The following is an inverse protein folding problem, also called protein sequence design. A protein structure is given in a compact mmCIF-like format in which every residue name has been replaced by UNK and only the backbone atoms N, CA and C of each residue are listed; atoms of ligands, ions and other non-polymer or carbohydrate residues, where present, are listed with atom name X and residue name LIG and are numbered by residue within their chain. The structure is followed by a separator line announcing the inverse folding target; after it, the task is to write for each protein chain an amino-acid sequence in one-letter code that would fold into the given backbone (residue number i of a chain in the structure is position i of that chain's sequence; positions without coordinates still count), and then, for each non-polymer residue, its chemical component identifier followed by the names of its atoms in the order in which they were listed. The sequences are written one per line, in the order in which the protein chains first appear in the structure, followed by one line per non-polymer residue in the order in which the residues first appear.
data_IF_242722458733
#
_entry.id   IF_242722458733
#
_cell.length_a   1.000
_cell.length_b   1.000
_cell.length_c   1.000
_cell.angle_alpha   90.00
_cell.angle_beta   90.00
_cell.angle_gamma   90.00
#
_symmetry.space_group_name_H-M   'P 1'
#
loop_
_entity.id
_entity.type
_entity.pdbx_description
1 polymer ?
#
# COMPACT_ATOMS: atom_id res chain seq x y z
N UNK A 1 27.62 -20.11 16.36
CA UNK A 1 26.95 -20.98 17.18
C UNK A 1 26.03 -21.58 16.41
N UNK A 2 25.13 -20.80 15.92
CA UNK A 2 23.86 -21.09 15.12
C UNK A 2 24.07 -22.32 13.67
N UNK A 3 25.72 -22.32 13.37
CA UNK A 3 25.69 -23.09 12.19
C UNK A 3 26.01 -24.65 12.75
N UNK A 4 26.95 -24.70 14.51
CA UNK A 4 26.72 -25.62 14.96
C UNK A 4 25.55 -26.62 15.14
N UNK A 5 24.17 -25.37 15.85
CA UNK A 5 23.28 -25.85 16.28
C UNK A 5 22.26 -26.66 15.39
N UNK A 6 22.47 -25.96 13.91
CA UNK A 6 21.95 -27.07 12.89
C UNK A 6 22.59 -28.07 12.42
N UNK A 7 23.44 -28.40 12.36
CA UNK A 7 24.64 -29.58 12.15
C UNK A 7 24.25 -30.42 13.45
N UNK A 8 24.11 -30.18 14.49
CA UNK A 8 23.25 -31.14 15.46
C UNK A 8 22.36 -31.28 15.54
N UNK A 9 21.01 -31.00 15.39
CA UNK A 9 19.20 -31.03 14.89
C UNK A 9 19.55 -32.08 13.49
N UNK A 10 20.38 -31.66 12.53
CA UNK A 10 20.73 -32.45 11.45
C UNK A 10 20.76 -33.70 11.88
N UNK A 11 21.94 -33.85 12.62
CA UNK A 11 23.08 -35.41 13.25
C UNK A 11 21.86 -36.38 13.47
N UNK A 12 20.83 -35.58 14.70
CA UNK A 12 19.71 -36.29 15.56
C UNK A 12 18.78 -36.77 14.53
N UNK A 13 18.14 -35.95 13.94
CA UNK A 13 17.19 -36.15 12.76
C UNK A 13 17.76 -37.70 12.27
N UNK A 14 18.95 -37.70 11.50
CA UNK A 14 19.63 -39.02 10.65
C UNK A 14 19.76 -39.88 11.86
N UNK A 15 19.76 -39.71 12.91
CA UNK A 15 20.23 -41.01 13.81
C UNK A 15 18.46 -41.98 13.92
N UNK A 16 17.42 -40.76 14.25
CA UNK A 16 16.22 -41.17 14.47
C UNK A 16 15.73 -41.70 12.87
N UNK A 17 16.10 -41.38 11.95
CA UNK A 17 15.76 -41.78 10.72
C UNK A 17 16.56 -43.21 10.72
N UNK A 18 17.47 -43.54 10.87
CA UNK A 18 18.05 -44.69 10.65
C UNK A 18 17.56 -45.63 11.79
N UNK A 19 17.12 -45.24 12.94
CA UNK A 19 16.41 -46.03 14.02
C UNK A 19 15.10 -46.65 13.52
N UNK A 20 14.16 -45.54 12.77
CA UNK A 20 12.98 -45.88 12.15
C UNK A 20 13.16 -46.81 10.98
N UNK A 21 14.25 -46.89 10.32
CA UNK A 21 14.98 -48.12 9.24
C UNK A 21 14.39 -46.96 7.85
N UNK A 22 14.11 -45.53 8.05
CA UNK A 22 13.68 -44.75 7.04
C UNK A 22 14.29 -44.06 6.26
N UNK A 23 14.93 -44.16 5.13
CA UNK A 23 16.66 -43.72 4.60
C UNK A 23 16.26 -41.99 4.04
N UNK A 24 15.23 -41.57 4.24
CA UNK A 24 15.68 -39.49 3.95
C UNK A 24 13.80 -38.95 4.66
N UNK A 25 14.37 -37.71 5.15
CA UNK A 25 12.91 -36.93 5.57
C UNK A 25 11.66 -37.14 4.58
N UNK A 26 12.16 -37.04 3.24
CA UNK A 26 10.97 -37.19 2.35
C UNK A 26 10.26 -38.41 2.38
N UNK A 27 10.56 -39.21 2.90
CA UNK A 27 9.82 -40.87 2.81
C UNK A 27 9.70 -40.91 4.32
N UNK A 28 9.67 -39.88 5.43
CA UNK A 28 9.61 -40.05 6.37
C UNK A 28 7.76 -39.26 6.25
N UNK A 29 7.62 -38.42 5.45
CA UNK A 29 7.05 -36.70 5.76
C UNK A 29 5.87 -37.95 5.75
N UNK A 30 4.37 -37.78 6.32
CA UNK A 30 2.84 -38.33 6.34
C UNK A 30 3.32 -39.80 6.89
N UNK A 31 4.11 -40.37 7.26
CA UNK A 31 4.04 -41.93 7.65
C UNK A 31 4.37 -41.92 9.02
N UNK A 32 2.59 -41.24 9.46
CA UNK A 32 1.83 -41.27 10.60
C UNK A 32 1.37 -42.80 11.25
N UNK A 33 1.40 -43.66 10.41
CA UNK A 33 1.91 -44.85 10.86
C UNK A 33 3.10 -45.58 11.20
N UNK A 34 3.97 -44.93 11.66
CA UNK A 34 5.20 -44.66 12.48
C UNK A 34 5.28 -44.10 14.00
N UNK A 35 3.78 -43.66 14.00
CA UNK A 35 3.40 -42.70 15.63
C UNK A 35 2.41 -43.69 16.28
N UNK A 36 2.56 -43.75 17.67
CA UNK A 36 1.18 -44.65 18.40
C UNK A 36 1.07 -43.39 19.46
N UNK A 37 0.13 -43.22 20.20
CA UNK A 37 -0.48 -42.80 20.92
C UNK A 37 0.32 -43.83 22.86
N UNK A 38 0.84 -43.21 23.44
CA UNK A 38 1.28 -44.14 24.32
C UNK A 38 0.57 -43.39 25.41
N UNK A 39 0.27 -44.37 26.71
CA UNK A 39 -0.91 -44.52 27.27
C UNK A 39 -0.89 -42.52 28.58
N UNK A 40 -1.34 -41.74 28.61
CA UNK A 40 -1.66 -41.08 29.78
C UNK A 40 -1.14 -41.52 31.05
N UNK A 41 -0.17 -40.90 31.79
CA UNK A 41 0.13 -40.51 33.82
C UNK A 41 -1.00 -40.30 34.45
N UNK A 42 -1.65 -39.03 34.03
CA UNK A 42 -2.71 -37.88 34.49
C UNK A 42 -4.25 -38.62 33.74
N UNK A 43 -5.15 -38.35 35.02
CA UNK A 43 -6.53 -38.19 34.10
C UNK A 43 -6.67 -37.74 33.77
N UNK A 44 -6.04 -36.62 32.91
CA UNK A 44 -6.63 -35.48 32.36
C UNK A 44 -5.92 -35.83 30.78
N UNK A 45 -4.70 -36.58 30.80
CA UNK A 45 -3.69 -37.16 29.99
C UNK A 45 -4.63 -38.76 29.32
N UNK A 46 -5.47 -39.22 29.83
CA UNK A 46 -5.93 -40.33 29.48
C UNK A 46 -7.06 -39.97 29.21
N UNK A 47 -7.48 -38.71 28.75
CA UNK A 47 -8.75 -38.26 28.23
C UNK A 47 -8.71 -37.53 26.88
N UNK A 48 -7.13 -37.65 26.16
CA UNK A 48 -6.91 -37.34 25.29
C UNK A 48 -7.01 -38.57 23.97
N UNK A 49 -7.77 -37.77 22.97
CA UNK A 49 -7.61 -39.21 21.72
C UNK A 49 -7.06 -38.35 20.62
N UNK A 50 -5.43 -39.03 20.23
CA UNK A 50 -4.87 -37.91 19.32
C UNK A 50 -5.20 -38.87 17.53
N UNK A 51 -6.33 -40.04 17.85
CA UNK A 51 -7.06 -40.51 16.21
C UNK A 51 -7.06 -39.71 15.28
N UNK A 52 -8.34 -38.85 15.65
CA UNK A 52 -7.65 -37.68 14.20
C UNK A 52 -6.76 -37.36 13.31
N UNK A 53 -5.58 -37.02 14.65
CA UNK A 53 -3.96 -37.09 13.85
C UNK A 53 -3.70 -37.84 13.11
N UNK A 54 -3.47 -38.80 13.69
CA UNK A 54 -2.43 -40.53 13.27
C UNK A 54 -3.58 -41.01 12.17
N UNK A 55 -4.90 -40.69 11.62
CA UNK A 55 -5.91 -40.95 10.97
C UNK A 55 -5.82 -40.20 9.72
N UNK A 56 -5.93 -38.86 9.86
CA UNK A 56 -5.60 -37.85 8.77
C UNK A 56 -4.61 -37.98 7.64
N UNK A 57 -3.49 -38.58 8.36
CA UNK A 57 -2.08 -38.72 7.30
C UNK A 57 -1.93 -40.43 7.01
N UNK A 58 -2.91 -41.57 6.60
CA UNK A 58 -2.46 -42.53 5.66
C UNK A 58 -2.53 -42.23 4.06
N UNK A 59 -1.07 -42.47 4.36
CA UNK A 59 -0.55 -42.14 3.17
C UNK A 59 -1.17 -42.37 1.70
N UNK A 60 -1.41 -41.25 0.75
CA UNK A 60 -2.18 -41.58 -0.55
C UNK A 60 -0.95 -42.74 -1.07
N UNK A 61 -1.79 -43.78 -1.58
CA UNK A 61 -1.16 -44.87 -2.07
C UNK A 61 -0.35 -44.64 -3.32
N UNK A 62 -0.41 -42.84 -3.98
CA UNK A 62 0.25 -42.82 -4.75
C UNK A 62 1.94 -42.54 -4.59
N UNK A 63 2.83 -42.63 -5.21
CA UNK A 63 3.93 -42.90 -4.92
C UNK A 63 4.37 -41.14 -4.43
N UNK A 64 4.10 -40.34 -4.90
CA UNK A 64 4.22 -39.04 -4.31
C UNK A 64 3.62 -39.04 -2.83
N UNK A 65 4.15 -39.19 -1.74
CA UNK A 65 3.10 -38.69 -0.79
C UNK A 65 4.00 -36.87 -0.02
N UNK A 66 4.58 -36.22 -0.66
CA UNK A 66 4.92 -34.98 -0.62
C UNK A 66 4.58 -34.61 -2.05
N UNK A 67 4.66 -33.07 -1.41
CA UNK A 67 4.43 -32.18 -3.03
C UNK A 67 5.80 -31.70 -3.52
N UNK A 68 5.82 -32.50 -4.73
CA UNK A 68 7.03 -32.48 -5.68
C UNK A 68 6.89 -31.01 -6.34
N UNK A 69 7.51 -30.23 -6.08
CA UNK A 69 7.96 -29.46 -6.82
C UNK A 69 7.21 -28.47 -7.70
N UNK A 70 5.54 -28.57 -8.21
CA UNK A 70 5.12 -28.02 -9.72
C UNK A 70 5.46 -26.37 -9.35
N UNK A 71 5.97 -25.69 -9.91
CA UNK A 71 6.06 -24.44 -10.01
C UNK A 71 4.79 -23.96 -9.61
N UNK A 72 4.81 -22.79 -9.37
CA UNK A 72 3.10 -22.07 -8.77
C UNK A 72 2.99 -20.52 -10.49
N UNK A 73 2.22 -21.65 -11.14
CA UNK A 73 1.87 -20.96 -12.02
C UNK A 73 0.62 -19.77 -12.03
N UNK A 74 0.94 -18.86 -11.65
CA UNK A 74 -0.19 -17.42 -11.52
C UNK A 74 -0.93 -17.61 -12.29
N UNK A 75 -2.02 -17.59 -12.11
CA UNK A 75 -3.41 -17.54 -12.88
C UNK A 75 -3.31 -16.17 -13.94
N UNK A 76 -2.77 -15.48 -13.20
CA UNK A 76 -2.62 -13.96 -14.18
C UNK A 76 -1.29 -13.79 -14.87
N UNK A 77 -1.88 -13.53 -16.11
CA UNK A 77 -0.26 -13.88 -16.27
C UNK A 77 0.09 -12.31 -16.41
N UNK A 78 -0.05 -11.29 -15.88
CA UNK A 78 0.05 -10.11 -16.14
C UNK A 78 0.96 -9.41 -16.89
N UNK A 79 -0.14 -9.91 -18.58
CA UNK A 79 0.31 -9.56 -19.79
C UNK A 79 0.49 -7.70 -20.13
N UNK A 80 0.14 -6.95 -19.37
CA UNK A 80 0.13 -5.59 -19.45
C UNK A 80 1.71 -5.12 -18.82
N UNK A 81 2.16 -5.55 -17.79
CA UNK A 81 3.16 -5.74 -16.94
C UNK A 81 3.94 -6.33 -17.57
N UNK A 82 4.50 -7.39 -18.41
CA UNK A 82 4.77 -8.10 -19.29
C UNK A 82 5.26 -7.16 -20.27
N UNK A 83 4.43 -6.46 -21.15
CA UNK A 83 4.71 -5.95 -22.65
C UNK A 83 4.95 -4.39 -21.27
N UNK A 84 5.09 -3.62 -20.87
CA UNK A 84 5.72 -2.65 -20.11
C UNK A 84 6.99 -2.54 -20.03
N UNK A 85 7.31 -4.06 -19.18
CA UNK A 85 8.97 -4.04 -19.37
C UNK A 85 9.82 -4.39 -20.36
N UNK A 86 8.98 -5.16 -21.39
CA UNK A 86 9.78 -5.61 -22.89
C UNK A 86 9.94 -3.74 -23.75
N UNK A 87 9.08 -3.24 -23.37
CA UNK A 87 8.60 -1.79 -24.40
C UNK A 87 10.07 -1.15 -23.49
N UNK A 88 9.81 -0.61 -22.31
CA UNK A 88 10.72 0.09 -21.86
C UNK A 88 12.24 -0.43 -22.12
N UNK A 89 12.63 -2.04 -22.03
CA UNK A 89 14.05 -2.69 -22.17
C UNK A 89 14.56 -1.93 -23.59
N UNK A 90 13.26 -1.77 -24.72
CA UNK A 90 13.65 -1.57 -25.73
C UNK A 90 13.23 -0.71 -26.58
N UNK A 91 13.32 0.68 -25.42
CA UNK A 91 13.12 2.25 -25.53
C UNK A 91 11.90 2.58 -26.26
N UNK A 92 10.90 1.46 -26.49
CA UNK A 92 9.69 1.98 -27.35
C UNK A 92 8.33 1.77 -26.35
N UNK A 93 8.56 2.60 -25.40
CA UNK A 93 7.44 2.88 -24.81
C UNK A 93 6.38 3.83 -25.46
N UNK A 94 5.15 3.23 -25.51
CA UNK A 94 4.00 3.76 -25.88
C UNK A 94 3.79 5.46 -25.36
N UNK A 95 3.30 6.39 -25.82
CA UNK A 95 2.60 7.68 -25.33
C UNK A 95 1.41 6.84 -24.30
N UNK A 96 0.51 5.86 -24.76
CA UNK A 96 -0.39 5.68 -23.80
C UNK A 96 -0.85 4.29 -24.20
N UNK A 97 -1.25 3.64 -22.82
CA UNK A 97 -1.77 2.30 -22.65
C UNK A 97 -3.11 1.72 -22.09
N UNK A 98 -3.67 1.00 -23.38
CA UNK A 98 -5.29 0.76 -22.76
C UNK A 98 -5.20 -0.03 -21.43
N UNK A 99 -5.68 -0.14 -20.41
CA UNK A 99 -5.50 -0.99 -19.09
C UNK A 99 -7.40 -0.89 -19.05
N UNK A 100 -7.39 -2.11 -18.05
CA UNK A 100 -8.82 -2.69 -17.86
C UNK A 100 -8.71 -3.29 -16.44
N UNK A 101 -9.92 -3.63 -15.57
CA UNK A 101 -9.90 -3.86 -14.21
C UNK A 101 -9.17 -5.24 -14.58
N UNK A 102 -9.33 -6.22 -15.32
CA UNK A 102 -8.30 -8.30 -15.06
C UNK A 102 -6.90 -7.33 -15.05
N UNK A 103 -6.58 -6.28 -15.49
CA UNK A 103 -5.20 -5.96 -15.30
C UNK A 103 -4.88 -5.04 -13.90
N UNK A 104 -3.68 -6.54 -13.35
CA UNK A 104 -3.69 -5.94 -11.97
C UNK A 104 -2.26 -6.02 -11.67
N UNK A 105 -1.90 -5.33 -10.88
CA UNK A 105 -0.38 -4.96 -10.16
C UNK A 105 0.54 -4.80 -11.29
N UNK A 106 -0.44 -3.42 -12.24
CA UNK A 106 0.41 -3.02 -13.53
C UNK A 106 1.81 -1.65 -12.94
N UNK A 107 3.06 -1.77 -13.01
CA UNK A 107 3.73 -1.02 -12.99
C UNK A 107 4.65 -2.35 -11.91
N UNK A 108 4.15 -2.63 -11.33
CA UNK A 108 5.14 -3.53 -10.18
C UNK A 108 6.28 -4.51 -11.14
N UNK A 109 6.14 -4.89 -12.18
CA UNK A 109 7.41 -5.57 -13.05
C UNK A 109 8.30 -4.71 -12.90
N UNK A 110 8.18 -3.52 -13.51
CA UNK A 110 8.74 -2.04 -14.09
C UNK A 110 9.65 -1.99 -12.92
N UNK A 111 8.69 -1.58 -12.14
CA UNK A 111 9.20 -1.41 -10.90
C UNK A 111 10.54 -2.22 -10.08
N UNK A 112 10.64 -3.69 -10.46
CA UNK A 112 11.37 -4.73 -9.75
C UNK A 112 12.11 -4.52 -10.62
N UNK A 113 12.33 -4.29 -11.88
CA UNK A 113 13.47 -4.22 -12.66
C UNK A 113 14.42 -2.97 -12.25
N UNK A 114 13.73 -1.34 -12.47
CA UNK A 114 14.25 -0.51 -12.28
C UNK A 114 14.98 -0.57 -10.53
N UNK A 115 14.32 -0.92 -9.60
CA UNK A 115 15.06 -1.24 -8.84
C UNK A 115 16.91 -2.06 -8.69
N UNK A 116 16.21 -3.27 -9.05
CA UNK A 116 17.15 -4.71 -9.42
C UNK A 116 18.33 -3.87 -9.99
N UNK A 117 18.11 -3.18 -10.82
CA UNK A 117 19.21 -2.84 -11.73
C UNK A 117 19.67 -1.78 -10.91
N UNK A 118 19.77 -1.53 -9.98
CA UNK A 118 20.82 -0.34 -9.55
C UNK A 118 20.86 0.95 -9.87
N UNK A 119 19.71 0.96 -11.53
CA UNK A 119 20.01 2.45 -12.11
C UNK A 119 19.48 2.79 -11.71
N UNK A 120 20.80 3.94 -10.82
CA UNK A 120 20.91 5.37 -10.94
C UNK A 120 20.57 5.80 -12.78
N UNK A 121 20.05 5.39 -13.26
CA UNK A 121 19.41 6.19 -14.35
C UNK A 121 18.62 7.23 -14.28
N UNK A 122 18.82 8.62 -14.23
CA UNK A 122 18.31 9.79 -13.68
C UNK A 122 16.87 10.13 -14.64
N UNK A 123 16.86 9.31 -15.42
CA UNK A 123 15.90 9.39 -16.52
C UNK A 123 14.16 9.04 -15.82
N UNK A 124 13.27 9.96 -15.64
CA UNK A 124 11.94 9.80 -15.39
C UNK A 124 11.35 8.45 -16.02
N UNK A 125 10.58 7.92 -15.64
CA UNK A 125 9.60 7.13 -16.78
C UNK A 125 8.47 7.46 -16.28
N UNK A 126 7.66 8.20 -17.80
CA UNK A 126 6.96 8.98 -17.96
C UNK A 126 5.76 7.93 -18.25
N UNK A 127 4.44 7.27 -18.23
CA UNK A 127 3.43 5.91 -18.75
C UNK A 127 2.20 6.50 -17.81
N UNK A 128 1.35 6.99 -19.39
CA UNK A 128 -0.29 7.29 -19.65
C UNK A 128 -1.05 6.07 -19.64
N UNK A 129 -1.52 5.95 -19.05
CA UNK A 129 -3.12 5.16 -19.29
C UNK A 129 -4.03 5.32 -19.17
N UNK A 130 -5.13 4.49 -19.99
CA UNK A 130 -6.36 5.24 -19.97
C UNK A 130 -7.59 3.67 -19.72
N UNK A 131 -8.53 4.22 -19.40
CA UNK A 131 -9.36 2.83 -18.84
C UNK A 131 -10.08 2.76 -17.46
N UNK A 132 -9.73 1.52 -17.43
CA UNK A 132 -10.04 1.37 -15.71
C UNK A 132 -9.27 0.40 -14.96
N UNK A 133 -8.12 0.50 -14.16
CA UNK A 133 -6.95 0.35 -13.69
C UNK A 133 -7.50 -0.97 -13.00
N UNK A 134 -6.91 -2.21 -12.98
CA UNK A 134 -6.93 -3.34 -11.94
C UNK A 134 -6.85 -3.28 -10.84
N UNK A 135 -6.85 -4.29 -9.81
CA UNK A 135 -6.39 -3.96 -8.24
C UNK A 135 -4.85 -4.32 -7.97
N UNK A 136 -4.17 -3.40 -7.18
CA UNK A 136 -2.76 -2.83 -6.94
C UNK A 136 -2.12 -2.08 -8.14
N UNK A 137 -2.85 -1.32 -9.05
CA UNK A 137 -2.31 -0.28 -9.66
C UNK A 137 -1.24 0.81 -8.98
N UNK A 138 0.29 0.34 -9.34
CA UNK A 138 1.08 0.93 -9.09
C UNK A 138 1.71 0.57 -7.36
N UNK A 139 1.44 -0.72 -7.49
CA UNK A 139 1.99 -1.72 -5.67
C UNK A 139 3.59 -1.17 -6.21
N UNK A 140 4.14 -1.18 -5.81
CA UNK A 140 5.49 -0.83 -5.18
C UNK A 140 6.62 -0.18 -6.05
N UNK A 141 5.39 1.10 -6.52
CA UNK A 141 6.25 1.86 -7.52
C UNK A 141 7.44 2.45 -7.14
N UNK A 142 8.43 2.53 -7.78
CA UNK A 142 9.85 3.14 -7.37
C UNK A 142 10.18 4.41 -7.95
N UNK A 143 11.00 5.12 -7.26
CA UNK A 143 11.38 6.65 -7.76
C UNK A 143 12.08 6.36 -9.40
N UNK A 144 11.60 7.62 -9.82
CA UNK A 144 11.97 7.58 -11.10
C UNK A 144 10.53 7.31 -12.20
N UNK A 145 9.41 6.63 -11.33
CA UNK A 145 8.78 5.82 -12.26
C UNK A 145 7.31 6.97 -11.95
N UNK A 146 6.86 7.47 -12.99
CA UNK A 146 5.60 8.12 -13.01
C UNK A 146 4.48 7.80 -13.85
N UNK A 147 3.30 7.41 -13.07
CA UNK A 147 2.08 6.74 -13.54
C UNK A 147 1.19 7.61 -13.62
N UNK A 148 0.55 7.99 -14.91
CA UNK A 148 -0.73 8.49 -15.20
C UNK A 148 -1.67 8.05 -15.41
N UNK A 149 -3.24 7.60 -15.12
CA UNK A 149 -4.07 7.36 -15.45
C UNK A 149 -5.98 8.18 -15.64
N UNK A 150 -5.99 8.18 -17.20
CA UNK A 150 -7.24 8.72 -17.29
C UNK A 150 -8.78 8.03 -16.84
N UNK A 151 -9.29 7.85 -16.31
CA UNK A 151 -9.80 6.77 -15.77
C UNK A 151 -9.89 6.59 -14.11
N UNK A 152 -10.26 5.45 -13.73
CA UNK A 152 -10.59 5.38 -12.41
C UNK A 152 -9.74 3.83 -12.11
N UNK A 153 -9.40 3.60 -10.74
CA UNK A 153 -8.75 2.33 -10.17
C UNK A 153 -9.46 1.70 -9.18
N UNK A 154 -9.35 0.60 -9.01
CA UNK A 154 -10.08 -0.67 -7.93
C UNK A 154 -8.95 -0.17 -6.56
N UNK A 155 -9.24 -1.17 -5.80
CA UNK A 155 -8.41 -1.09 -4.59
C UNK A 155 -6.79 -1.12 -4.80
N UNK A 156 -6.18 -0.76 -3.36
CA UNK A 156 -4.56 -1.02 -3.14
C UNK A 156 -3.76 -0.13 -3.93
N UNK A 157 -4.37 0.96 -4.82
CA UNK A 157 -3.12 1.98 -5.58
C UNK A 157 -2.06 2.29 -5.09
N UNK A 158 -0.84 2.32 -5.38
CA UNK A 158 0.29 2.79 -4.73
C UNK A 158 0.73 1.79 -3.44
N UNK A 159 0.02 0.45 -3.33
CA UNK A 159 0.29 -0.25 -2.09
C UNK A 159 1.43 -0.62 -1.79
N UNK A 160 2.60 -0.42 -0.72
CA UNK A 160 3.43 -0.40 -0.65
C UNK A 160 4.62 0.35 -1.53
N UNK A 161 4.18 1.69 -1.99
CA UNK A 161 5.14 2.50 -3.03
C UNK A 161 6.05 3.02 -1.85
N UNK A 162 7.30 3.16 -2.88
CA UNK A 162 8.12 3.35 -2.39
C UNK A 162 8.97 4.49 -2.66
N UNK A 163 8.45 5.04 -3.72
CA UNK A 163 8.88 6.77 -4.52
C UNK A 163 8.17 6.54 -5.90
N UNK A 164 8.63 7.24 -7.12
CA UNK A 164 8.13 7.93 -8.19
C UNK A 164 6.47 8.53 -7.59
N UNK A 165 5.62 9.06 -8.95
CA UNK A 165 4.37 9.33 -8.75
C UNK A 165 2.95 8.14 -9.67
N UNK A 166 1.78 8.61 -8.78
CA UNK A 166 1.01 7.96 -9.46
C UNK A 166 -0.11 9.18 -9.63
N UNK A 167 -0.84 9.57 -10.62
CA UNK A 167 -1.55 10.49 -11.23
C UNK A 167 -2.63 9.48 -11.30
N UNK A 168 -4.30 10.07 -11.00
CA UNK A 168 -5.25 9.71 -11.27
C UNK A 168 -6.41 10.79 -11.43
N UNK A 169 -6.96 10.62 -12.78
CA UNK A 169 -7.83 11.98 -13.52
C UNK A 169 -9.16 11.46 -13.71
N UNK A 170 -10.17 11.56 -13.67
CA UNK A 170 -11.17 11.58 -15.09
C UNK A 170 -11.40 11.92 -16.40
N UNK A 171 -11.62 11.23 -16.95
CA UNK A 171 -11.59 11.92 -18.66
C UNK A 171 -12.48 13.03 -18.56
N UNK A 172 -12.05 13.97 -19.85
CA UNK A 172 -12.60 15.29 -19.66
C UNK A 172 -13.96 15.45 -19.77
N UNK A 173 -14.49 14.44 -20.50
CA UNK A 173 -16.44 14.70 -20.77
C UNK A 173 -16.89 13.36 -20.12
N UNK A 174 -17.08 14.20 -19.04
CA UNK A 174 -17.89 13.45 -17.57
C UNK A 174 -18.76 14.76 -17.03
N UNK A 175 -20.13 13.57 -16.93
CA UNK A 175 -21.49 14.16 -16.29
C UNK A 175 -21.90 14.24 -14.79
N UNK A 176 -20.84 14.27 -13.98
CA UNK A 176 -20.59 14.18 -13.03
C UNK A 176 -19.81 14.98 -12.29
N UNK A 177 -19.34 15.12 -11.04
CA UNK A 177 -18.86 16.21 -10.64
C UNK A 177 -17.86 15.06 -9.41
N UNK A 178 -16.31 15.40 -10.20
CA UNK A 178 -15.03 14.35 -9.74
C UNK A 178 -15.19 14.23 -8.10
N UNK A 179 -14.98 15.50 -7.56
CA UNK A 179 -15.06 15.66 -6.33
C UNK A 179 -16.30 15.42 -5.43
N UNK A 180 -16.90 14.57 -5.81
CA UNK A 180 -18.15 13.65 -5.32
C UNK A 180 -18.20 12.27 -5.68
N UNK A 181 -17.01 12.21 -6.91
CA UNK A 181 -17.40 10.71 -7.50
C UNK A 181 -16.23 9.80 -6.71
N UNK A 182 -16.03 8.68 -6.35
CA UNK A 182 -14.78 7.54 -6.37
C UNK A 182 -14.22 7.31 -7.04
N UNK A 183 -12.70 7.46 -7.43
CA UNK A 183 -11.92 7.13 -8.40
C UNK A 183 -10.73 6.27 -7.86
N UNK A 184 -10.72 6.09 -6.52
CA UNK A 184 -9.74 5.04 -6.22
C UNK A 184 -10.26 3.92 -5.29
N UNK A 185 -10.47 2.88 -5.30
CA UNK A 185 -10.86 1.84 -4.02
C UNK A 185 -10.24 1.98 -2.48
N UNK A 186 -9.80 1.19 -1.97
CA UNK A 186 -10.05 0.75 -0.31
C UNK A 186 -8.24 0.56 -0.13
N UNK A 187 -8.18 0.95 0.50
CA UNK A 187 -6.80 0.79 1.17
C UNK A 187 -5.47 1.18 0.24
N UNK A 188 -5.51 2.03 -0.39
CA UNK A 188 -4.62 2.72 -1.29
C UNK A 188 -3.46 3.27 -0.29
N UNK A 189 -2.29 3.27 -1.13
CA UNK A 189 -0.91 3.30 -0.13
C UNK A 189 -0.27 2.83 1.11
N UNK A 190 -1.12 1.54 1.21
CA UNK A 190 -1.04 0.47 1.97
C UNK A 190 0.54 0.27 2.42
N UNK A 191 0.57 0.81 3.61
CA UNK A 191 2.56 0.53 3.88
C UNK A 191 3.30 1.51 3.53
N UNK A 192 3.12 2.10 2.17
CA UNK A 192 4.26 2.80 1.47
C UNK A 192 4.93 3.99 2.19
N UNK A 193 6.03 3.83 2.21
CA UNK A 193 7.61 4.45 2.34
C UNK A 193 7.81 5.44 1.86
N UNK A 194 7.63 5.89 0.77
CA UNK A 194 7.61 7.03 -0.01
C UNK A 194 6.72 7.53 -1.19
N UNK A 195 6.77 8.69 -2.08
CA UNK A 195 6.61 8.80 -3.30
C UNK A 195 5.51 9.94 -3.26
N UNK A 196 4.82 9.94 -4.29
CA UNK A 196 3.34 10.79 -4.50
C UNK A 196 2.09 9.87 -5.23
N UNK A 197 1.11 9.84 -4.49
CA UNK A 197 -0.29 10.26 -5.26
C UNK A 197 -0.87 11.48 -5.06
N UNK A 198 -1.51 11.65 -6.66
CA UNK A 198 -2.66 12.60 -7.01
C UNK A 198 -3.76 12.01 -7.52
N UNK A 199 -5.13 12.03 -6.89
CA UNK A 199 -6.34 11.54 -7.06
C UNK A 199 -7.71 12.53 -6.88
N UNK A 200 -7.87 12.88 -8.73
CA UNK A 200 -8.93 14.03 -8.46
C UNK A 200 -10.29 13.30 -8.45
N UNK A 201 -10.27 12.63 -7.33
CA UNK A 201 -12.25 12.60 -6.61
C UNK A 201 -11.76 11.58 -5.65
N UNK A 202 -12.84 10.77 -5.09
CA UNK A 202 -12.96 10.42 -3.69
C UNK A 202 -12.19 9.02 -3.57
N UNK A 203 -11.64 9.02 -2.23
CA UNK A 203 -10.78 7.64 -2.64
C UNK A 203 -11.69 6.17 -1.08
N UNK A 204 -11.56 5.22 -1.12
CA UNK A 204 -12.62 4.47 -0.76
C UNK A 204 -12.11 4.39 1.35
N UNK A 205 -12.66 3.55 1.67
CA UNK A 205 -11.78 2.91 3.35
C UNK A 205 -10.29 2.75 3.29
N UNK A 206 -10.04 3.03 4.61
CA UNK A 206 -8.59 2.77 5.26
C UNK A 206 -7.54 3.66 3.94
N UNK A 207 -7.79 4.41 3.45
CA UNK A 207 -6.81 5.32 2.61
C UNK A 207 -5.70 5.62 3.36
N UNK A 208 -4.43 5.32 2.80
CA UNK A 208 -3.42 5.61 3.71
C UNK A 208 -2.87 5.07 5.16
N UNK A 209 -3.45 3.58 4.79
CA UNK A 209 -3.57 2.70 6.23
C UNK A 209 -1.86 2.47 6.34
N UNK A 210 -1.11 2.39 6.93
CA UNK A 210 0.36 2.14 7.62
C UNK A 210 0.83 3.46 6.50
N UNK A 211 0.29 4.08 6.04
CA UNK A 211 1.38 5.30 5.36
C UNK A 211 2.85 5.47 6.28
N UNK A 212 3.81 5.48 5.71
CA UNK A 212 4.59 5.90 6.79
C UNK A 212 5.88 6.72 5.90
N UNK A 213 5.71 7.67 4.45
CA UNK A 213 6.39 8.36 4.18
C UNK A 213 5.96 8.63 2.79
N UNK A 214 4.61 8.17 2.02
CA UNK A 214 4.18 8.87 1.02
C UNK A 214 3.45 10.20 1.03
N UNK A 215 3.61 10.98 0.33
CA UNK A 215 2.48 12.15 0.32
C UNK A 215 1.43 12.08 -0.64
N UNK A 216 0.30 12.63 -0.48
CA UNK A 216 -1.02 11.88 -1.19
C UNK A 216 -1.81 13.71 -1.41
N UNK A 217 -2.59 13.55 -2.56
CA UNK A 217 -3.97 14.72 -2.37
C UNK A 217 -5.14 14.04 -3.16
N UNK A 218 -6.19 13.89 -2.07
CA UNK A 218 -7.41 13.62 -2.63
C UNK A 218 -8.71 14.18 -1.91
N UNK A 219 -9.82 13.92 -2.94
CA UNK A 219 -10.95 15.02 -2.92
C UNK A 219 -12.50 14.51 -1.58
N UNK A 220 -12.15 13.41 -1.45
CA UNK A 220 -12.26 12.57 -0.11
C UNK A 220 -12.04 11.26 0.34
N UNK A 221 -12.60 10.68 1.50
CA UNK A 221 -11.76 9.35 1.81
C UNK A 221 -12.84 8.77 2.52
N UNK A 222 -13.22 7.61 2.84
CA UNK A 222 -13.75 6.92 3.23
C UNK A 222 -13.49 6.63 4.72
N UNK A 223 -14.46 5.14 5.05
CA UNK A 223 -13.70 5.30 6.81
C UNK A 223 -12.08 4.55 6.82
N UNK A 224 -11.37 5.24 8.48
CA UNK A 224 -10.56 4.95 8.58
C UNK A 224 -9.50 5.01 7.61
N UNK A 225 -9.96 6.31 7.33
CA UNK A 225 -8.72 7.20 6.52
C UNK A 225 -7.03 7.43 7.63
N UNK A 226 -6.05 7.31 6.81
CA UNK A 226 -4.67 7.60 8.07
C UNK A 226 -4.30 6.28 9.06
N UNK A 227 -5.78 5.76 9.11
CA UNK A 227 -5.34 4.39 10.10
C UNK A 227 -3.70 4.27 10.29
N UNK A 228 -3.38 4.00 11.76
CA UNK A 228 -1.62 3.79 11.91
C UNK A 228 -1.12 4.10 10.97
N UNK A 229 -0.74 5.63 10.62
CA UNK A 229 -0.41 6.69 9.55
C UNK A 229 1.32 6.71 10.80
N UNK A 230 2.25 6.46 10.16
CA UNK A 230 3.75 6.59 11.00
C UNK A 230 4.34 7.63 10.21
N UNK A 231 3.86 8.01 9.22
CA UNK A 231 4.93 9.16 8.41
C UNK A 231 4.55 9.53 7.12
N UNK A 232 4.87 10.72 6.18
CA UNK A 232 4.26 11.35 5.13
C UNK A 232 2.79 12.63 5.52
N UNK A 233 2.66 13.20 4.13
CA UNK A 233 1.61 14.18 4.36
C UNK A 233 0.42 13.60 3.42
N UNK A 234 -0.91 13.78 4.08
CA UNK A 234 -2.10 13.72 3.50
C UNK A 234 -3.21 14.93 3.07
N UNK A 235 -3.51 14.95 2.08
CA UNK A 235 -4.12 16.10 1.97
C UNK A 235 -5.66 15.68 1.61
N UNK A 236 -6.57 15.93 2.31
CA UNK A 236 -8.03 15.27 1.38
C UNK A 236 -8.86 16.63 1.42
N UNK A 237 -9.26 16.77 0.04
CA UNK A 237 -10.01 18.10 0.18
C UNK A 237 -11.23 17.78 0.09
N UNK A 238 -12.00 17.10 0.81
CA UNK A 238 -13.33 17.00 0.76
C UNK A 238 -13.37 16.36 2.03
N UNK A 239 -15.00 15.29 1.89
CA UNK A 239 -15.54 14.61 3.41
C UNK A 239 -14.64 13.36 3.74
N UNK A 240 -14.07 13.20 5.13
CA UNK A 240 -13.88 12.33 5.63
C UNK A 240 -14.95 10.75 6.48
N UNK A 241 -14.66 9.75 6.34
CA UNK A 241 -15.33 8.90 6.98
C UNK A 241 -15.02 8.81 8.42
N UNK A 242 -15.68 7.92 9.26
CA UNK A 242 -15.65 7.60 10.63
C UNK A 242 -14.14 7.01 11.21
N UNK A 243 -13.80 7.22 12.09
CA UNK A 243 -12.67 6.84 12.71
C UNK A 243 -11.54 7.13 11.80
N UNK A 244 -11.32 8.30 11.43
CA UNK A 244 -9.83 8.77 10.74
C UNK A 244 -8.93 9.32 11.90
N UNK A 245 -7.83 8.78 11.53
CA UNK A 245 -6.43 8.56 11.86
C UNK A 245 -6.34 7.91 13.27
N UNK A 246 -6.98 7.21 13.48
CA UNK A 246 -7.61 6.06 14.70
C UNK A 246 -5.80 5.49 14.42
N UNK A 247 -5.26 5.37 15.56
CA UNK A 247 -4.01 4.46 16.07
C UNK A 247 -2.67 5.36 14.87
N UNK A 248 -3.10 6.84 14.52
CA UNK A 248 -1.97 7.52 13.63
C UNK A 248 -0.78 7.97 14.67
N UNK A 249 0.77 7.36 14.56
CA UNK A 249 1.30 8.06 15.20
C UNK A 249 2.21 8.93 14.56
N UNK A 250 2.39 9.74 13.97
CA UNK A 250 3.37 9.91 12.81
C UNK A 250 2.82 10.37 11.44
N UNK A 251 3.66 11.56 10.86
CA UNK A 251 2.96 12.20 9.45
C UNK A 251 1.88 13.35 9.89
N UNK A 252 1.75 13.88 9.19
CA UNK A 252 0.36 15.07 8.71
C UNK A 252 -0.84 14.87 8.07
N UNK A 253 -1.82 15.32 8.28
CA UNK A 253 -3.13 14.89 7.35
C UNK A 253 -3.43 16.82 7.60
N UNK A 254 -3.85 16.61 6.22
CA UNK A 254 -4.87 18.32 6.21
C UNK A 254 -5.69 17.84 5.25
N UNK A 255 -7.38 18.62 5.94
CA UNK A 255 -8.65 18.17 5.98
C UNK A 255 -9.29 19.69 5.63
N UNK A 256 -9.76 19.32 4.46
CA UNK A 256 -10.47 20.65 4.12
C UNK A 256 -11.91 20.35 4.97
N UNK A 257 -12.66 20.85 6.33
CA UNK A 257 -13.77 20.56 6.59
C UNK A 257 -14.80 21.71 6.62
N UNK A 258 -15.86 21.13 5.34
CA UNK A 258 -16.59 22.69 4.78
C UNK A 258 -17.93 22.73 5.83
N UNK A 259 -18.25 21.73 6.24
CA UNK A 259 -19.22 21.18 7.33
C UNK A 259 -19.01 21.47 8.74
N UNK A 260 -17.68 21.54 9.22
CA UNK A 260 -17.32 21.47 11.05
C UNK A 260 -17.91 20.54 11.38
N UNK A 261 -17.79 19.51 10.81
CA UNK A 261 -18.20 18.02 11.09
C UNK A 261 -17.45 16.81 11.57
N UNK A 262 -16.01 17.41 11.45
CA UNK A 262 -14.38 16.58 11.73
C UNK A 262 -14.18 15.97 13.32
N UNK A 263 -14.30 16.76 14.41
CA UNK A 263 -13.91 16.61 15.62
C UNK A 263 -15.06 15.09 15.32
N UNK A 264 -15.88 14.87 15.08
CA UNK A 264 -17.22 13.84 15.05
C UNK A 264 -16.33 12.54 14.32
N UNK A 265 -15.76 12.84 13.21
CA UNK A 265 -15.26 12.08 12.46
C UNK A 265 -13.70 11.19 12.86
N UNK A 266 -12.92 12.16 13.35
CA UNK A 266 -11.70 11.76 13.78
C UNK A 266 -11.48 10.75 15.20
N UNK A 267 -10.75 9.94 15.16
CA UNK A 267 -10.27 8.95 16.47
C UNK A 267 -9.06 10.13 17.40
N UNK A 268 -9.40 10.54 18.32
CA UNK A 268 -8.77 11.82 19.12
C UNK A 268 -7.61 10.79 20.04
N UNK A 269 -7.76 9.76 20.17
CA UNK A 269 -6.67 8.76 21.13
C UNK A 269 -5.68 9.35 20.77
N UNK A 270 -4.85 9.14 19.65
CA UNK A 270 -3.32 9.56 19.52
C UNK A 270 -3.06 10.64 18.98
N UNK A 271 -4.42 11.54 18.15
CA UNK A 271 -3.96 12.37 17.63
C UNK A 271 -4.90 14.12 17.99
N UNK A 272 -4.47 15.13 17.13
CA UNK A 272 -4.72 16.16 17.68
C UNK A 272 -5.64 17.16 16.46
N UNK A 273 -6.48 18.01 16.69
CA UNK A 273 -6.97 18.61 15.25
C UNK A 273 -6.36 19.91 16.19
N UNK A 274 -5.54 20.85 14.76
CA UNK A 274 -5.14 21.96 14.89
C UNK A 274 -5.61 22.97 13.71
N UNK A 275 -6.30 24.14 13.99
CA UNK A 275 -6.45 25.21 12.88
C UNK A 275 -4.96 25.74 11.99
N UNK A 276 -5.19 25.57 11.01
CA UNK A 276 -4.07 25.95 10.05
C UNK A 276 -3.87 27.63 9.97
N UNK A 277 -4.94 28.14 10.90
CA UNK A 277 -4.87 29.62 10.45
C UNK A 277 -4.04 30.28 12.03
N UNK A 278 -3.94 29.17 13.44
CA UNK A 278 -3.23 29.67 14.56
C UNK A 278 -1.67 30.17 14.21
N UNK A 279 -1.21 30.54 15.30
CA UNK A 279 0.07 31.03 14.98
C UNK A 279 1.19 30.04 14.95
N UNK A 280 2.28 30.11 14.26
CA UNK A 280 3.21 29.07 13.59
C UNK A 280 3.00 27.57 13.07
N UNK A 281 1.75 28.03 12.18
CA UNK A 281 1.19 27.28 11.35
C UNK A 281 1.60 27.45 9.94
N UNK A 282 2.40 28.46 9.47
CA UNK A 282 2.44 29.22 7.83
C UNK A 282 3.38 28.33 7.44
N UNK A 283 4.37 27.29 7.55
CA UNK A 283 5.19 26.92 7.19
C UNK A 283 3.93 25.52 6.57
N UNK A 284 2.94 25.25 7.59
CA UNK A 284 2.14 24.11 6.73
C UNK A 284 1.06 25.13 6.19
N UNK A 285 0.90 26.06 5.79
CA UNK A 285 -0.05 26.55 4.87
C UNK A 285 1.09 26.71 3.72
N UNK A 286 2.02 26.87 3.44
CA UNK A 286 3.49 26.88 2.43
C UNK A 286 3.54 25.43 1.78
N UNK A 287 3.35 24.35 2.51
CA UNK A 287 3.52 23.06 2.58
C UNK A 287 2.31 22.55 1.72
N UNK A 288 1.00 23.34 2.14
CA UNK A 288 -0.71 23.00 1.65
C UNK A 288 -0.36 23.27 0.51
N UNK A 289 -0.41 24.34 -0.15
CA UNK A 289 0.05 25.30 -1.16
C UNK A 289 0.39 24.73 -2.05
N UNK A 290 2.01 24.05 -1.92
CA UNK A 290 3.01 23.55 -3.39
C UNK A 290 1.91 21.75 -3.13
N UNK A 291 1.78 21.26 -2.31
CA UNK A 291 0.67 20.30 -2.59
C UNK A 291 -0.65 20.34 -3.71
N UNK A 292 -0.91 21.25 -3.22
CA UNK A 292 -2.32 21.89 -3.86
C UNK A 292 -1.69 21.87 -5.70
N UNK A 293 -0.75 22.85 -5.71
CA UNK A 293 -0.43 23.35 -7.02
C UNK A 293 0.09 21.81 -7.61
N UNK A 294 0.66 20.98 -6.91
CA UNK A 294 1.10 19.58 -7.87
C UNK A 294 0.30 18.57 -7.73
N UNK A 295 -0.67 18.66 -6.60
CA UNK A 295 -2.34 18.09 -7.50
C UNK A 295 -2.94 18.52 -8.56
N UNK A 296 -2.85 20.02 -8.92
CA UNK A 296 -3.38 21.00 -10.17
C UNK A 296 -2.97 20.31 -11.41
N UNK A 297 -1.71 20.32 -10.97
CA UNK A 297 -0.19 20.33 -12.23
C UNK A 297 -0.77 18.22 -12.87
N UNK A 298 -0.91 17.78 -11.63
CA UNK A 298 -0.97 16.26 -11.94
C UNK A 298 -2.16 15.29 -12.05
N UNK A 299 -3.15 16.65 -11.86
CA UNK A 299 -4.41 15.67 -12.68
C UNK A 299 -5.42 17.02 -13.24
N UNK A 300 -5.02 17.86 -12.95
CA UNK A 300 -6.02 18.83 -13.47
C UNK A 300 -7.47 19.47 -12.54
N UNK A 301 -7.24 18.87 -11.81
CA UNK A 301 -8.49 19.31 -10.92
C UNK A 301 -8.86 20.36 -10.52
N UNK A 302 -10.57 20.82 -11.17
CA UNK A 302 -11.08 21.63 -10.75
C UNK A 302 -11.55 22.25 -9.97
N UNK A 303 -11.45 21.43 -8.52
CA UNK A 303 -12.02 21.59 -7.33
C UNK A 303 -10.57 22.11 -6.56
N UNK A 304 -9.79 21.69 -6.96
CA UNK A 304 -8.28 21.86 -6.45
C UNK A 304 -7.98 23.45 -6.64
N UNK A 305 -7.97 23.88 -7.84
CA UNK A 305 -8.18 24.86 -8.71
C UNK A 305 -9.22 26.24 -8.01
N UNK A 306 -10.30 25.92 -7.80
CA UNK A 306 -11.23 26.78 -7.21
C UNK A 306 -11.07 27.07 -5.82
N UNK A 307 -10.60 26.09 -5.12
CA UNK A 307 -9.89 26.55 -3.35
C UNK A 307 -8.73 27.22 -3.69
N UNK A 308 -7.88 26.84 -4.43
CA UNK A 308 -6.40 28.15 -4.55
C UNK A 308 -7.21 29.20 -5.11
N UNK A 309 -7.89 29.49 -6.15
CA UNK A 309 -8.09 30.72 -6.76
C UNK A 309 -8.90 31.52 -5.40
N UNK A 310 -9.69 31.45 -4.24
CA UNK A 310 -10.03 32.13 -3.36
C UNK A 310 -9.71 31.32 -2.21
N UNK A 311 -8.33 31.32 -1.79
CA UNK A 311 -8.03 30.78 -0.98
C UNK A 311 -8.18 31.48 0.69
N UNK A 312 -8.21 32.68 0.53
CA UNK A 312 -8.24 33.62 1.76
C UNK A 312 -9.77 33.03 2.24
N UNK A 313 -10.63 32.73 1.53
CA UNK A 313 -11.83 32.31 2.20
C UNK A 313 -11.91 30.91 2.19
N UNK A 314 -11.26 30.29 2.45
CA UNK A 314 -11.30 28.44 2.12
C UNK A 314 -10.08 28.30 3.65
N UNK A 315 -9.18 29.26 3.49
CA UNK A 315 -8.15 28.43 4.57
C UNK A 315 -8.64 27.92 6.22
N UNK A 316 -9.65 28.77 6.09
CA UNK A 316 -10.15 28.56 7.72
C UNK A 316 -10.89 27.41 7.66
N UNK A 317 -11.44 26.74 7.34
CA UNK A 317 -11.87 25.06 6.49
C UNK A 317 -10.74 24.41 6.88
N UNK A 318 -9.92 24.59 6.39
CA UNK A 318 -8.08 23.38 6.64
C UNK A 318 -8.08 23.00 8.21
N UNK A 319 -8.37 22.08 8.46
CA UNK A 319 -7.27 21.45 9.75
C UNK A 319 -6.20 20.88 9.67
N UNK A 320 -5.39 20.68 10.50
CA UNK A 320 -4.53 20.14 10.85
C UNK A 320 -4.65 18.92 11.65
N UNK A 321 -4.56 17.76 11.33
CA UNK A 321 -4.49 16.43 11.93
C UNK A 321 -2.47 15.67 12.13
N UNK A 322 -2.65 15.76 13.22
CA UNK A 322 -1.45 14.99 13.84
C UNK A 322 -1.11 14.58 15.03
N UNK A 323 -0.23 13.88 15.00
CA UNK A 323 -0.04 12.80 16.64
C UNK A 323 0.57 13.75 18.01
N UNK A 324 0.02 13.31 18.73
CA UNK A 324 0.37 14.01 20.02
C UNK A 324 1.65 13.97 20.25
N UNK A 325 2.05 12.85 19.78
CA UNK A 325 3.42 12.25 19.95
C UNK A 325 4.77 13.36 19.12
N UNK A 326 4.10 13.84 18.66
CA UNK A 326 4.82 14.85 17.24
C UNK A 326 4.49 15.99 17.47
N UNK A 327 3.70 16.32 17.82
CA UNK A 327 2.82 17.60 17.67
C UNK A 327 3.81 19.12 17.62
N UNK A 328 5.19 19.12 18.32
CA UNK A 328 5.57 20.29 18.66
C UNK A 328 7.18 20.17 17.50
N UNK A 329 7.09 18.86 16.97
CA UNK A 329 8.55 18.77 15.81
C UNK A 329 8.22 18.74 14.62
N UNK A 330 6.80 19.12 14.17
CA UNK A 330 5.52 18.75 13.00
C UNK A 330 5.34 20.63 12.55
N UNK A 331 4.84 21.69 13.39
CA UNK A 331 4.39 22.92 13.16
C UNK A 331 5.96 23.56 12.83
N UNK A 332 7.20 23.23 13.65
CA UNK A 332 8.47 24.39 13.13
C UNK A 332 9.03 23.66 11.75
N UNK A 333 9.45 22.42 11.40
CA UNK A 333 9.71 21.86 10.29
C UNK A 333 9.13 21.84 9.27
N UNK A 334 8.97 22.06 7.78
CA UNK A 334 8.54 21.42 6.63
C UNK A 334 8.68 19.98 6.51
N UNK A 335 8.13 19.07 6.55
CA UNK A 335 8.78 17.39 6.47
C UNK A 335 9.40 17.46 5.03
N UNK A 336 10.29 17.63 5.02
CA UNK A 336 11.46 16.95 4.17
C UNK A 336 10.91 16.62 2.52
N UNK A 337 10.16 17.02 1.70
CA UNK A 337 9.81 17.13 1.06
C UNK A 337 11.09 16.93 -0.09
N UNK A 338 11.28 15.73 -0.65
CA UNK A 338 11.98 15.09 -1.45
C UNK A 338 11.69 15.85 -2.87
N UNK A 339 11.95 17.36 -2.78
CA UNK A 339 11.98 17.95 -3.96
C UNK A 339 13.34 17.69 -4.65
N UNK A 340 13.79 16.49 -5.65
CA UNK A 340 14.44 17.01 -6.71
C UNK A 340 14.22 17.82 -7.62
N UNK A 341 14.48 18.67 -7.88
CA UNK A 341 14.00 20.11 -9.04
C UNK A 341 13.79 19.42 -10.64
N UNK A 342 13.03 19.61 -11.51
CA UNK A 342 12.97 19.72 -12.59
C UNK A 342 13.82 20.93 -12.67
N UNK A 343 14.43 20.44 -13.76
CA UNK A 343 15.02 21.97 -14.37
C UNK A 343 15.27 21.16 -16.35
#
# INVERSE_FOLDING_TARGET
KVIRYFEFVAYETRQWLLKLGVPSLDKLIGRTDLLEQIAGESSKQMGIDLSQILIAASRPKSADAHYLGRPNHPFDKGLLNQRLLTDYQHNTLLACYEINNFDRSVGAKLSGYVAQASAQDSTDINIHFQGIAGQSFGVWNYRGIHLSLQGDANDYVGKGMSGGSIRIFPPEQITYVPSRAAIIGNTCLYGASGGQLFAAGLAGERFAVRNSGAIAVVEGVGDHGCEYMTGGVVVILGPVGENFAAGMTGGRAFVFDDFDNLEQQVNLDSVEIVNITDEGCEACQGELKVLMQQHIDGTGSRWAQKICRNWDSYIDAFKIIQAKSTARMTMVEPLKLQQKGAV
#
